data_IF_267515634896
#
_entry.id   IF_267515634896
#
_cell.length_a   1.000
_cell.length_b   1.000
_cell.length_c   1.000
_cell.angle_alpha   90.00
_cell.angle_beta   90.00
_cell.angle_gamma   90.00
#
_symmetry.space_group_name_H-M   'P 1'
#
loop_
_entity.id
_entity.type
_entity.pdbx_description
1 polymer ?
#
# COMPACT_ATOMS: atom_id res chain seq x y z
N UNK A 1 -33.25 16.56 -25.41
CA UNK A 1 -32.74 14.57 -25.00
C UNK A 1 -32.26 13.99 -25.81
N UNK A 2 -31.24 12.99 -25.73
CA UNK A 2 -31.02 12.13 -25.99
C UNK A 2 -29.75 11.76 -24.68
N UNK A 3 -30.32 10.63 -24.43
CA UNK A 3 -29.40 10.15 -23.00
C UNK A 3 -27.94 9.11 -23.96
N UNK A 4 -27.38 9.50 -23.57
CA UNK A 4 -26.10 8.23 -23.71
C UNK A 4 -25.94 7.49 -22.19
N UNK A 5 -26.02 6.53 -22.40
CA UNK A 5 -26.42 5.11 -21.39
C UNK A 5 -24.85 4.61 -21.36
N UNK A 6 -24.43 4.58 -20.03
CA UNK A 6 -23.17 3.98 -19.97
C UNK A 6 -23.64 2.47 -19.20
N UNK A 7 -23.32 1.73 -19.55
CA UNK A 7 -24.02 0.10 -18.85
C UNK A 7 -23.00 -0.01 -17.88
N UNK A 8 -23.85 0.16 -16.77
CA UNK A 8 -23.25 -0.94 -15.32
C UNK A 8 -23.00 -2.16 -15.59
N UNK A 9 -21.76 -2.33 -15.53
CA UNK A 9 -20.93 -3.42 -15.49
C UNK A 9 -20.65 -4.02 -13.65
N UNK A 10 -21.67 -4.61 -13.58
CA UNK A 10 -21.91 -5.74 -12.09
C UNK A 10 -20.36 -6.53 -12.04
N UNK A 11 -19.95 -6.27 -11.36
CA UNK A 11 -18.87 -6.47 -10.98
C UNK A 11 -19.40 -6.74 -9.18
N UNK A 12 -19.72 -8.17 -8.92
CA UNK A 12 -20.24 -8.96 -7.95
C UNK A 12 -18.75 -8.73 -6.95
N UNK A 13 -19.47 -8.53 -5.80
CA UNK A 13 -18.91 -8.03 -4.15
C UNK A 13 -17.54 -9.03 -4.29
N UNK A 14 -16.36 -8.49 -4.49
CA UNK A 14 -15.68 -9.30 -3.85
C UNK A 14 -15.07 -10.00 -2.65
N UNK A 15 -15.76 -11.08 -2.20
CA UNK A 15 -15.84 -11.58 -1.16
C UNK A 15 -14.60 -11.23 -0.19
N UNK A 16 -14.56 -11.50 0.75
CA UNK A 16 -13.27 -11.52 1.42
C UNK A 16 -11.92 -11.66 1.13
N UNK A 17 -11.46 -10.52 1.28
CA UNK A 17 -9.83 -9.76 0.90
C UNK A 17 -9.90 -9.56 2.41
N UNK A 18 -9.13 -10.18 3.00
CA UNK A 18 -8.66 -9.37 4.21
C UNK A 18 -7.39 -8.39 4.01
N UNK A 19 -7.90 -7.26 4.76
CA UNK A 19 -6.94 -6.31 4.41
C UNK A 19 -5.17 -6.40 4.93
N UNK A 20 -4.45 -6.79 4.44
CA UNK A 20 -3.20 -7.56 4.31
C UNK A 20 -2.43 -6.94 3.09
N UNK A 21 -1.94 -5.60 3.57
CA UNK A 21 -0.80 -4.69 2.58
C UNK A 21 -0.15 -3.57 3.27
N UNK A 22 -0.77 -3.11 4.69
CA UNK A 22 0.19 -2.22 5.20
C UNK A 22 0.71 -2.89 7.04
N UNK A 23 0.36 -3.94 6.48
CA UNK A 23 0.82 -4.68 7.86
C UNK A 23 1.87 -5.68 7.31
N UNK A 24 3.18 -5.53 6.32
CA UNK A 24 4.12 -6.42 5.90
C UNK A 24 5.33 -5.58 6.69
N UNK A 25 5.29 -5.60 8.03
CA UNK A 25 6.22 -5.31 8.79
C UNK A 25 7.13 -3.85 8.94
N UNK A 26 6.17 -3.08 10.20
CA UNK A 26 7.28 -1.92 10.44
C UNK A 26 7.43 -1.52 11.98
N UNK A 27 6.78 -2.78 12.77
CA UNK A 27 7.03 -2.54 14.01
C UNK A 27 7.53 -4.10 15.00
N UNK A 28 6.52 -4.73 14.64
CA UNK A 28 6.68 -6.14 15.44
C UNK A 28 8.01 -6.74 14.38
N UNK A 29 8.09 -6.82 12.99
CA UNK A 29 9.06 -7.71 12.41
C UNK A 29 10.59 -6.81 12.59
N UNK A 30 10.78 -5.82 12.92
CA UNK A 30 11.83 -4.87 13.36
C UNK A 30 12.10 -5.39 14.40
N UNK A 31 11.45 -4.88 15.57
CA UNK A 31 11.70 -5.25 16.78
C UNK A 31 12.59 -6.78 17.08
N UNK A 32 11.94 -7.36 16.56
CA UNK A 32 12.31 -9.37 16.53
C UNK A 32 13.86 -8.56 16.21
N UNK A 33 13.59 -8.07 14.70
CA UNK A 33 15.43 -8.28 14.24
C UNK A 33 16.80 -7.54 14.92
N UNK A 34 15.67 -6.40 15.55
CA UNK A 34 16.35 -5.87 16.30
C UNK A 34 16.85 -6.56 17.93
N UNK A 35 15.92 -7.48 18.47
CA UNK A 35 16.21 -8.21 19.76
C UNK A 35 17.17 -9.05 19.26
N UNK A 36 17.44 -9.89 18.05
CA UNK A 36 18.27 -10.83 17.87
C UNK A 36 19.36 -10.43 17.52
N UNK A 37 19.69 -8.96 17.08
CA UNK A 37 20.68 -8.55 16.88
C UNK A 37 21.13 -8.46 15.11
N UNK A 38 19.88 -9.22 14.38
CA UNK A 38 20.29 -9.51 12.57
C UNK A 38 19.76 -8.02 12.22
N UNK A 39 19.02 -7.22 12.55
CA UNK A 39 18.73 -6.32 11.28
C UNK A 39 19.81 -5.56 10.35
N UNK A 40 21.08 -5.43 10.57
CA UNK A 40 21.89 -5.25 10.15
C UNK A 40 22.69 -6.26 8.95
N UNK A 41 22.31 -7.11 9.83
CA UNK A 41 23.17 -8.41 9.09
C UNK A 41 22.08 -8.94 7.66
N UNK A 42 20.98 -8.56 7.89
CA UNK A 42 19.59 -9.01 7.15
C UNK A 42 19.52 -7.65 5.82
N UNK A 43 20.01 -6.41 6.54
CA UNK A 43 19.00 -5.24 5.62
C UNK A 43 20.58 -4.77 5.14
N UNK A 44 21.91 -4.75 5.53
CA UNK A 44 22.76 -4.30 4.90
C UNK A 44 23.70 -4.65 3.91
N UNK A 45 24.17 -3.73 2.68
CA UNK A 45 24.71 -4.24 1.57
C UNK A 45 25.88 -5.49 2.07
N UNK A 46 26.75 -4.93 2.87
CA UNK A 46 28.17 -6.19 4.02
C UNK A 46 27.36 -6.94 4.83
N UNK A 47 25.87 -6.90 5.03
CA UNK A 47 25.69 -7.85 6.43
C UNK A 47 25.75 -9.85 5.61
N UNK A 48 26.19 -10.42 7.28
CA UNK A 48 26.37 -11.79 6.79
C UNK A 48 25.38 -12.55 7.76
N UNK A 49 24.88 -13.47 7.88
CA UNK A 49 24.29 -14.28 8.31
C UNK A 49 25.01 -15.70 8.37
N UNK A 50 25.09 -16.36 9.67
CA UNK A 50 25.28 -17.67 9.92
C UNK A 50 24.08 -18.39 9.23
N UNK A 51 24.29 -19.65 9.10
CA UNK A 51 23.16 -21.03 8.26
C UNK A 51 22.05 -21.01 9.37
N UNK A 52 22.22 -21.20 10.78
CA UNK A 52 21.06 -20.90 11.17
C UNK A 52 20.30 -19.90 11.70
N UNK A 53 20.88 -18.65 11.19
CA UNK A 53 20.19 -17.46 11.06
C UNK A 53 19.56 -17.31 9.68
N UNK A 54 19.84 -17.58 8.57
CA UNK A 54 19.44 -17.67 7.04
C UNK A 54 18.36 -18.65 7.53
N UNK A 55 18.57 -19.65 7.91
CA UNK A 55 17.25 -20.83 7.86
C UNK A 55 16.10 -20.29 8.92
N UNK A 56 16.30 -19.72 10.28
CA UNK A 56 15.37 -19.27 10.81
C UNK A 56 14.38 -17.44 9.81
N UNK A 57 15.24 -16.88 9.41
CA UNK A 57 14.91 -16.03 9.01
C UNK A 57 14.01 -16.11 7.64
N UNK A 58 14.19 -17.00 6.59
CA UNK A 58 13.77 -17.82 5.70
C UNK A 58 12.55 -18.29 5.81
N UNK A 59 11.97 -18.94 7.39
CA UNK A 59 11.34 -19.35 7.70
C UNK A 59 9.99 -18.47 8.09
N UNK A 60 10.83 -17.59 8.99
CA UNK A 60 10.18 -16.43 9.47
C UNK A 60 9.11 -15.46 8.59
N UNK A 61 9.96 -15.17 7.34
CA UNK A 61 9.64 -14.55 6.20
C UNK A 61 8.92 -15.32 5.42
N UNK A 62 8.79 -16.30 5.19
CA UNK A 62 7.93 -17.06 4.45
C UNK A 62 6.43 -17.41 4.89
N UNK A 63 6.20 -17.47 6.52
CA UNK A 63 5.16 -17.57 7.02
C UNK A 63 4.35 -16.63 7.06
N UNK A 64 5.00 -15.61 7.09
CA UNK A 64 4.22 -14.12 6.91
C UNK A 64 3.98 -13.64 5.43
N UNK A 65 4.27 -13.97 4.36
CA UNK A 65 3.69 -13.61 3.28
C UNK A 65 2.32 -14.48 2.85
N UNK A 66 1.70 -14.27 2.17
CA UNK A 66 0.30 -14.77 1.81
C UNK A 66 0.86 -15.85 0.72
N UNK A 67 0.25 -16.98 0.67
CA UNK A 67 0.59 -17.75 -0.40
C UNK A 67 0.71 -17.22 -1.90
N UNK A 68 -0.05 -16.68 -2.05
CA UNK A 68 -0.19 -15.81 -3.55
C UNK A 68 0.70 -14.74 -3.83
N UNK A 69 1.17 -14.26 -2.73
CA UNK A 69 2.46 -13.60 -2.58
C UNK A 69 3.82 -13.79 -3.16
N UNK A 70 3.66 -15.22 -1.72
CA UNK A 70 5.20 -15.99 -1.73
C UNK A 70 5.37 -17.08 -2.94
N UNK A 71 4.30 -17.14 -3.57
CA UNK A 71 4.51 -17.82 -5.25
C UNK A 71 5.49 -16.80 -6.58
N UNK A 72 4.73 -15.37 -6.12
CA UNK A 72 5.42 -14.36 -7.23
C UNK A 72 6.49 -14.26 -6.75
N UNK A 73 7.38 -14.36 -5.75
CA UNK A 73 8.59 -13.23 -5.09
C UNK A 73 9.25 -14.90 -4.97
N UNK A 74 8.98 -15.90 -4.17
CA UNK A 74 9.95 -16.91 -3.86
C UNK A 74 10.06 -18.12 -5.42
N UNK A 75 11.51 -18.12 -5.60
CA UNK A 75 12.32 -18.90 -6.92
C UNK A 75 13.10 -20.09 -6.27
N UNK A 76 13.98 -20.82 -6.86
CA UNK A 76 15.04 -21.46 -6.75
C UNK A 76 16.21 -20.79 -6.34
N UNK A 77 15.99 -19.61 -7.08
CA UNK A 77 17.52 -18.93 -6.57
C UNK A 77 17.66 -18.20 -5.24
N UNK A 78 16.43 -17.28 -4.38
CA UNK A 78 16.30 -16.84 -3.78
C UNK A 78 15.44 -17.76 -2.45
N UNK A 79 14.92 -18.52 -2.49
CA UNK A 79 13.85 -19.42 -1.43
C UNK A 79 14.59 -20.08 -0.21
N UNK A 80 15.82 -20.00 -0.56
CA UNK A 80 16.53 -20.84 0.72
C UNK A 80 17.57 -19.81 1.47
N UNK A 81 17.35 -18.26 0.98
CA UNK A 81 18.35 -16.99 1.36
C UNK A 81 17.17 -16.18 1.79
N UNK A 82 17.93 -15.59 2.64
CA UNK A 82 16.79 -15.24 3.40
C UNK A 82 17.35 -13.36 3.42
N UNK A 83 18.49 -13.08 2.78
CA UNK A 83 18.69 -11.96 2.63
C UNK A 83 18.30 -11.45 0.86
N UNK A 84 18.40 -12.62 -0.35
CA UNK A 84 18.07 -12.58 -1.19
C UNK A 84 16.28 -12.20 -1.15
N UNK A 85 15.63 -13.00 -0.77
CA UNK A 85 14.39 -13.27 -0.24
C UNK A 85 13.66 -11.87 0.43
N UNK A 86 14.61 -11.50 1.65
CA UNK A 86 14.11 -9.78 1.48
C UNK A 86 14.45 -8.81 0.90
N UNK A 87 15.44 -9.41 0.14
CA UNK A 87 15.68 -8.04 -1.20
C UNK A 87 14.75 -8.02 -2.29
N UNK A 88 14.25 -9.31 -2.50
CA UNK A 88 13.33 -9.29 -3.61
C UNK A 88 11.68 -9.17 -3.11
N UNK A 89 11.47 -9.08 -1.89
CA UNK A 89 10.41 -8.45 -1.59
C UNK A 89 10.19 -7.09 -1.25
N UNK A 90 11.15 -6.52 -0.60
CA UNK A 90 10.98 -4.97 -0.86
C UNK A 90 11.58 -4.21 -2.35
N UNK A 91 12.24 -5.24 -3.52
CA UNK A 91 11.51 -4.70 -4.54
C UNK A 91 10.62 -4.80 -4.63
N UNK A 92 10.06 -6.21 -4.52
CA UNK A 92 8.79 -6.56 -5.18
C UNK A 92 7.52 -5.12 -4.52
N UNK A 93 7.47 -5.15 -2.91
CA UNK A 93 6.80 -4.08 -2.10
C UNK A 93 6.93 -2.72 -2.81
N UNK A 94 8.44 -2.25 -2.85
CA UNK A 94 8.76 -0.81 -2.59
C UNK A 94 8.76 -0.26 -4.20
N UNK A 95 8.89 -1.21 -5.10
CA UNK A 95 9.24 -1.00 -6.32
C UNK A 95 8.35 0.40 -7.13
N UNK A 96 9.40 1.10 -7.63
CA UNK A 96 8.55 2.13 -8.26
C UNK A 96 8.15 1.78 -9.98
N UNK A 97 8.41 1.02 -10.06
CA UNK A 97 7.58 0.03 -11.59
C UNK A 97 6.27 0.60 -11.91
N UNK A 98 5.61 1.12 -13.02
CA UNK A 98 4.36 1.63 -13.05
C UNK A 98 3.18 0.65 -12.45
N UNK A 99 3.17 -0.69 -12.57
CA UNK A 99 2.33 -1.28 -12.37
C UNK A 99 2.20 -1.54 -11.39
N UNK A 100 2.58 -1.54 -9.98
CA UNK A 100 2.73 -1.29 -8.56
C UNK A 100 1.96 0.12 -8.01
N UNK A 101 2.78 0.87 -8.78
CA UNK A 101 1.78 2.88 -8.58
C UNK A 101 0.65 2.36 -9.06
N UNK A 102 -0.05 1.70 -10.35
CA UNK A 102 -1.34 1.27 -10.62
C UNK A 102 -2.12 0.85 -9.77
N UNK A 103 -1.23 -0.31 -9.24
CA UNK A 103 -1.95 -1.02 -7.93
C UNK A 103 -2.78 -0.17 -6.37
N UNK A 104 -1.30 0.76 -6.39
CA UNK A 104 -2.02 1.25 -4.98
C UNK A 104 -2.86 2.60 -5.47
N UNK A 105 -2.92 3.00 -6.92
CA UNK A 105 -3.52 4.25 -6.98
C UNK A 105 -4.91 3.63 -6.94
N UNK A 106 -5.10 2.34 -7.70
CA UNK A 106 -6.44 1.32 -7.24
C UNK A 106 -7.20 0.85 -5.87
N UNK A 107 -5.93 0.92 -4.95
CA UNK A 107 -6.43 0.49 -3.41
C UNK A 107 -7.11 1.86 -3.03
N UNK A 108 -6.41 3.67 -3.71
CA UNK A 108 -7.38 4.61 -3.49
C UNK A 108 -8.83 4.66 -3.75
N UNK A 109 -8.45 4.57 -4.99
CA UNK A 109 -9.92 4.14 -6.32
C UNK A 109 -10.82 3.84 -5.25
N UNK A 110 -10.70 2.30 -4.81
CA UNK A 110 -11.43 1.21 -4.08
C UNK A 110 -12.34 1.73 -2.42
N UNK A 111 -11.52 2.90 -1.96
CA UNK A 111 -12.19 3.03 -0.73
C UNK A 111 -13.26 4.25 -0.79
N UNK A 112 -14.47 3.54 -0.40
CA UNK A 112 -15.54 4.28 0.12
C UNK A 112 -15.85 5.17 1.07
N UNK A 113 -16.29 6.16 1.01
CA UNK A 113 -16.16 6.93 2.15
C UNK A 113 -18.15 6.59 2.53
N UNK A 114 -18.09 6.02 4.18
CA UNK A 114 -19.26 6.02 4.88
C UNK A 114 -19.68 7.03 6.47
N UNK A 115 -20.58 7.78 6.03
CA UNK A 115 -20.80 8.34 7.18
C UNK A 115 -20.81 8.04 8.32
N UNK A 116 -21.03 6.63 8.86
CA UNK A 116 -21.58 6.27 9.77
C UNK A 116 -20.01 5.58 10.49
N UNK A 117 -19.19 5.68 9.34
CA UNK A 117 -17.30 4.92 10.12
C UNK A 117 -16.28 6.44 9.53
N UNK A 118 -16.84 7.34 9.79
CA UNK A 118 -15.35 8.44 9.41
C UNK A 118 -14.01 7.89 9.43
N UNK A 119 -14.00 7.87 10.99
CA UNK A 119 -12.34 7.00 11.25
C UNK A 119 -11.96 5.84 10.30
N UNK A 120 -12.87 5.19 10.38
CA UNK A 120 -12.50 3.87 9.27
C UNK A 120 -11.94 4.74 7.70
N UNK A 121 -12.59 5.53 7.05
CA UNK A 121 -12.41 6.02 5.98
C UNK A 121 -10.97 6.89 6.16
N UNK A 122 -10.83 7.44 7.19
CA UNK A 122 -10.03 8.69 7.56
C UNK A 122 -8.11 7.31 7.28
N UNK A 123 -8.48 6.55 8.44
CA UNK A 123 -7.01 4.93 8.42
C UNK A 123 -6.73 4.48 7.33
N UNK A 124 -8.11 4.11 6.48
CA UNK A 124 -7.61 3.46 5.11
C UNK A 124 -6.79 4.31 4.19
N UNK A 125 -7.25 6.06 4.07
CA UNK A 125 -6.68 6.63 3.44
C UNK A 125 -5.39 7.27 3.48
N UNK A 126 -5.16 6.99 4.97
CA UNK A 126 -4.01 7.42 5.41
C UNK A 126 -2.65 6.58 4.87
N UNK A 127 -3.33 4.91 5.27
CA UNK A 127 -2.47 3.70 4.88
C UNK A 127 -2.41 3.78 3.30
N UNK A 128 -2.73 4.10 2.18
CA UNK A 128 -2.81 4.29 1.14
C UNK A 128 -1.74 5.45 0.80
N UNK A 129 -2.18 6.79 1.37
CA UNK A 129 -0.93 7.38 0.77
C UNK A 129 0.80 7.37 1.67
N UNK A 130 0.82 6.24 2.54
CA UNK A 130 1.96 6.23 3.03
C UNK A 130 2.34 5.09 2.35
N UNK A 131 1.95 4.38 1.60
CA UNK A 131 2.41 3.31 0.26
C UNK A 131 2.27 4.25 -0.87
N UNK A 132 1.84 5.30 -0.95
CA UNK A 132 1.98 5.87 -2.14
C UNK A 132 3.52 6.65 -2.35
N UNK A 133 3.80 7.61 -0.63
CA UNK A 133 4.80 7.98 -0.70
C UNK A 133 6.22 6.25 -1.01
N UNK A 134 6.07 5.80 -0.74
CA UNK A 134 7.16 4.80 -0.57
C UNK A 134 7.36 4.14 -1.52
N UNK A 135 6.38 4.40 -2.97
CA UNK A 135 6.63 4.18 -3.73
C UNK A 135 7.45 4.88 -4.91
N UNK A 136 6.85 6.31 -4.34
CA UNK A 136 7.21 7.43 -4.88
C UNK A 136 6.37 8.20 -6.26
N UNK A 137 4.84 7.89 -5.46
CA UNK A 137 3.68 8.42 -5.95
C UNK A 137 3.61 10.24 -5.64
N UNK A 138 3.58 10.97 -6.70
CA UNK A 138 3.22 12.74 -6.36
C UNK A 138 1.54 12.47 -5.94
N UNK A 139 1.86 12.69 -4.43
CA UNK A 139 0.35 13.37 -3.48
C UNK A 139 -0.22 14.65 -3.63
N UNK A 140 0.78 15.79 -4.04
CA UNK A 140 0.39 17.16 -4.30
C UNK A 140 -0.77 17.50 -4.39
N UNK A 141 -0.84 17.47 -6.10
CA UNK A 141 -2.24 17.77 -6.33
C UNK A 141 -3.22 16.76 -6.90
N UNK A 142 -3.47 16.04 -7.65
CA UNK A 142 -4.18 14.83 -8.30
C UNK A 142 -5.39 13.58 -7.10
N UNK A 143 -4.10 13.61 -6.14
CA UNK A 143 -4.40 12.66 -4.66
C UNK A 143 -5.44 13.36 -4.00
N UNK A 144 -5.48 15.05 -3.57
CA UNK A 144 -6.17 15.50 -2.66
C UNK A 144 -7.70 15.61 -3.23
N UNK A 145 -7.16 15.72 -4.57
CA UNK A 145 -8.73 15.99 -5.60
C UNK A 145 -9.70 14.42 -5.57
N UNK A 146 -8.86 13.33 -5.97
CA UNK A 146 -9.17 12.18 -5.76
C UNK A 146 -9.96 11.36 -4.46
N UNK A 147 -9.60 12.27 -3.09
CA UNK A 147 -9.95 11.76 -2.06
C UNK A 147 -11.02 12.44 -1.96
N UNK A 148 -11.31 14.52 -2.22
CA UNK A 148 -12.56 15.11 -2.21
C UNK A 148 -13.37 14.29 -2.68
N UNK A 149 -13.34 14.34 -4.14
CA UNK A 149 -14.29 13.37 -4.77
C UNK A 149 -14.93 12.34 -4.72
N UNK A 150 -14.25 11.43 -3.24
CA UNK A 150 -15.25 10.27 -2.79
C UNK A 150 -16.39 11.34 -1.76
N UNK A 151 -16.19 12.46 -0.98
CA UNK A 151 -17.12 12.58 0.00
C UNK A 151 -18.98 13.09 -0.85
N UNK A 152 -19.67 12.55 0.01
CA UNK A 152 -20.90 12.47 -0.36
C UNK A 152 -21.06 14.22 -0.90
N UNK A 153 -22.09 14.08 -1.37
CA UNK A 153 -22.77 15.72 -1.58
C UNK A 153 -23.14 16.57 -0.71
N UNK A 154 -23.69 15.92 0.31
CA UNK A 154 -23.81 16.63 1.41
C UNK A 154 -22.69 17.01 1.86
N UNK A 155 -21.75 16.92 1.85
CA UNK A 155 -20.28 17.83 1.87
C UNK A 155 -20.03 18.44 0.63
N UNK A 156 -20.59 19.12 0.06
CA UNK A 156 -19.88 20.11 -1.65
C UNK A 156 -19.59 20.96 -0.75
N UNK A 157 -19.96 22.02 0.35
CA UNK A 157 -19.71 22.71 0.76
C UNK A 157 -17.86 22.97 1.20
N UNK A 158 -17.63 21.80 2.30
CA UNK A 158 -16.55 21.47 2.11
C UNK A 158 -15.47 21.50 1.39
N UNK A 159 -16.06 20.50 0.56
CA UNK A 159 -15.38 20.37 -0.98
C UNK A 159 -15.14 22.28 -1.74
N UNK A 160 -15.81 22.70 -1.53
CA UNK A 160 -16.42 23.92 -2.71
C UNK A 160 -14.83 24.59 -1.86
N UNK A 161 -15.01 25.19 -0.34
CA UNK A 161 -13.95 25.74 0.35
C UNK A 161 -12.70 25.53 0.62
N UNK A 162 -12.47 24.24 0.63
CA UNK A 162 -11.05 23.42 -0.05
C UNK A 162 -10.32 24.11 -1.32
N UNK A 163 -11.61 23.69 -2.05
CA UNK A 163 -11.00 23.98 -3.86
C UNK A 163 -11.03 25.16 -4.13
N UNK A 164 -11.23 26.57 -3.63
CA UNK A 164 -11.70 27.63 -3.94
C UNK A 164 -10.94 28.45 -3.21
N UNK A 165 -9.94 29.13 -2.97
CA UNK A 165 -9.65 30.30 -2.68
C UNK A 165 -10.71 31.76 -2.83
N UNK A 166 -11.09 32.02 -1.74
CA UNK A 166 -11.73 33.12 -1.33
C UNK A 166 -11.28 34.31 -2.26
N UNK A 167 -9.96 34.74 -2.46
CA UNK A 167 -9.46 35.58 -3.59
C UNK A 167 -10.30 35.75 -4.95
N UNK A 168 -10.28 36.86 -4.97
CA UNK A 168 -10.71 37.49 -6.85
C UNK A 168 -9.70 37.26 -7.52
N UNK A 169 -10.63 36.50 -8.18
CA UNK A 169 -9.90 36.11 -9.31
C UNK A 169 -9.35 37.79 -10.29
N UNK A 170 -7.76 37.74 -10.29
CA UNK A 170 -7.47 38.68 -11.04
C UNK A 170 -7.29 38.42 -12.51
N UNK A 171 -8.02 39.28 -12.98
CA UNK A 171 -8.19 39.39 -14.39
C UNK A 171 -6.96 40.05 -15.29
#
# INVERSE_FOLDING_TARGET
>A
MSNTIYPYINATPAKDQPAASTEFGSNRTDHMLDLQGLTKSLTKPEGVLADHQNNQLTSVITTKLEPSVQMNIANHTNKDNARLLWSDIKEYFASKQPANKARIHQELRAIIFDISDVPKFITEVKIVLNKMYEVGIDTTDNVCYDILNKLPESMSNMTKHITHSEKKLTT
#
